data_IF_117791156705
#
_entry.id   IF_117791156705
#
_cell.length_a   1.000
_cell.length_b   1.000
_cell.length_c   1.000
_cell.angle_alpha   90.00
_cell.angle_beta   90.00
_cell.angle_gamma   90.00
#
_symmetry.space_group_name_H-M   'P 1'
#
loop_
_entity.id
_entity.type
_entity.pdbx_description
1 polymer ?
#
# COMPACT_ATOMS: atom_id res chain seq x y z
N UNK A 1 -54.54 18.03 -1.88
CA UNK A 1 -53.81 17.44 -3.03
C UNK A 1 -52.44 17.95 -3.01
N UNK A 2 -51.67 17.75 -2.05
CA UNK A 2 -50.33 18.54 -1.47
C UNK A 2 -49.40 17.56 -1.06
N UNK A 3 -48.99 16.78 -2.18
CA UNK A 3 -48.01 15.57 -1.81
C UNK A 3 -46.91 15.78 -2.97
N UNK A 4 -47.02 16.61 -3.80
CA UNK A 4 -45.97 16.38 -4.98
C UNK A 4 -45.22 17.38 -5.12
N UNK A 5 -43.63 17.11 -3.93
CA UNK A 5 -42.90 18.14 -3.97
C UNK A 5 -41.68 17.48 -3.71
N UNK A 6 -41.15 16.44 -2.94
CA UNK A 6 -40.34 16.41 -1.90
C UNK A 6 -39.28 14.70 -2.81
N UNK A 7 -39.76 14.54 -3.81
CA UNK A 7 -38.73 13.35 -4.70
C UNK A 7 -38.05 14.07 -5.83
N UNK A 8 -37.22 15.18 -5.66
CA UNK A 8 -36.85 15.45 -6.63
C UNK A 8 -35.39 16.49 -6.21
N UNK A 9 -34.62 16.56 -4.88
CA UNK A 9 -33.56 16.33 -4.72
C UNK A 9 -32.35 15.48 -4.58
N UNK A 10 -32.55 13.82 -4.46
CA UNK A 10 -31.70 12.60 -4.13
C UNK A 10 -31.23 12.42 -5.46
N UNK A 11 -31.25 12.90 -6.56
CA UNK A 11 -30.41 12.51 -7.88
C UNK A 11 -29.06 13.27 -8.17
N UNK A 12 -28.77 14.01 -6.95
CA UNK A 12 -27.52 14.31 -6.57
C UNK A 12 -26.11 13.59 -6.09
N UNK A 13 -26.51 12.46 -6.47
CA UNK A 13 -25.15 11.10 -6.09
C UNK A 13 -23.97 11.67 -6.79
N UNK A 14 -23.46 12.38 -6.65
CA UNK A 14 -22.18 12.87 -7.31
C UNK A 14 -20.79 11.38 -7.26
N UNK A 15 -21.08 11.18 -8.48
CA UNK A 15 -20.37 9.95 -9.03
C UNK A 15 -18.86 10.60 -8.69
N UNK A 16 -18.36 10.23 -7.72
CA UNK A 16 -16.72 10.70 -7.96
C UNK A 16 -16.25 9.91 -8.38
N UNK A 17 -16.18 10.72 -9.72
CA UNK A 17 -15.25 9.93 -10.96
C UNK A 17 -13.99 10.23 -10.68
N UNK A 18 -13.39 8.38 -10.16
CA UNK A 18 -12.01 8.65 -10.09
C UNK A 18 -11.32 8.86 -11.95
N UNK A 19 -10.58 9.74 -11.93
CA UNK A 19 -9.85 9.82 -13.21
C UNK A 19 -8.75 8.64 -13.23
N UNK A 20 -9.29 8.03 -14.47
CA UNK A 20 -8.72 7.05 -14.52
C UNK A 20 -7.03 7.08 -14.82
N UNK A 21 -6.28 6.17 -14.33
CA UNK A 21 -4.62 6.39 -14.47
C UNK A 21 -4.54 6.22 -15.82
N UNK A 22 -3.51 7.21 -16.46
CA UNK A 22 -3.02 7.02 -17.41
C UNK A 22 -1.86 6.80 -18.16
N UNK A 23 -2.12 5.55 -18.20
CA UNK A 23 -0.83 4.87 -18.71
C UNK A 23 0.19 4.77 -19.58
N UNK A 24 -0.41 6.24 -20.51
CA UNK A 24 0.38 6.42 -21.88
C UNK A 24 1.06 7.10 -21.41
N UNK A 25 1.26 7.84 -19.99
CA UNK A 25 2.34 8.91 -19.65
C UNK A 25 3.37 8.40 -19.46
N UNK A 26 4.38 9.38 -19.60
CA UNK A 26 6.09 9.41 -19.14
C UNK A 26 5.84 9.11 -17.02
N UNK A 27 6.01 8.61 -16.53
CA UNK A 27 6.23 8.82 -14.85
C UNK A 27 8.15 8.77 -14.58
N UNK A 28 8.47 9.29 -13.73
CA UNK A 28 9.88 9.55 -13.06
C UNK A 28 9.89 8.96 -12.22
N UNK A 29 10.59 7.62 -12.12
CA UNK A 29 10.68 6.21 -10.88
C UNK A 29 11.53 6.81 -9.67
N UNK A 30 11.31 6.66 -8.58
CA UNK A 30 11.88 6.74 -7.24
C UNK A 30 11.67 5.20 -6.72
N UNK A 31 12.51 5.58 -5.79
CA UNK A 31 12.80 4.03 -5.49
C UNK A 31 12.61 4.00 -3.74
N UNK A 32 11.89 3.00 -3.38
CA UNK A 32 11.59 2.65 -1.60
C UNK A 32 12.07 1.64 -1.42
N UNK A 33 12.47 1.45 -0.16
CA UNK A 33 13.47 0.74 0.68
C UNK A 33 13.01 0.27 1.55
N UNK A 34 11.72 -0.98 1.92
CA UNK A 34 11.06 -1.40 3.13
C UNK A 34 12.16 -2.65 3.93
N UNK A 35 12.62 -2.27 4.79
CA UNK A 35 13.36 -2.92 5.34
C UNK A 35 12.67 -3.50 6.91
N UNK A 36 12.16 -4.77 6.97
CA UNK A 36 11.39 -5.14 8.17
C UNK A 36 12.07 -6.33 9.35
N UNK A 37 11.96 -6.13 10.21
CA UNK A 37 12.80 -7.09 11.11
C UNK A 37 12.31 -7.34 12.43
N UNK A 38 11.42 -8.72 12.49
CA UNK A 38 10.13 -9.32 13.37
C UNK A 38 11.29 -9.71 14.95
N UNK A 39 12.55 -10.34 14.61
CA UNK A 39 13.86 -11.41 15.12
C UNK A 39 13.95 -10.41 16.59
N UNK A 40 13.48 -9.01 16.86
CA UNK A 40 13.54 -8.24 18.08
C UNK A 40 13.12 -8.16 19.27
N UNK A 41 11.66 -8.11 18.45
CA UNK A 41 10.41 -7.84 19.68
C UNK A 41 9.09 -8.46 19.01
N UNK A 42 8.77 -9.79 20.11
CA UNK A 42 7.55 -10.24 20.01
C UNK A 42 6.38 -9.82 20.20
N UNK A 43 6.52 -8.60 20.89
CA UNK A 43 5.31 -7.66 20.65
C UNK A 43 4.66 -6.89 19.72
N UNK A 44 6.38 -6.45 18.80
CA UNK A 44 5.92 -5.50 17.76
C UNK A 44 6.59 -6.09 16.58
N UNK A 45 6.32 -7.62 16.40
CA UNK A 45 6.99 -8.53 15.33
C UNK A 45 6.17 -6.94 14.14
N UNK A 46 6.39 -6.79 13.24
CA UNK A 46 6.02 -5.77 12.15
C UNK A 46 6.67 -4.23 11.56
N UNK A 47 8.06 -4.14 13.10
CA UNK A 47 8.89 -2.96 12.75
C UNK A 47 9.53 -3.28 11.67
N UNK A 48 9.44 -2.12 10.64
CA UNK A 48 9.83 -2.20 9.36
C UNK A 48 10.92 -0.47 9.41
N UNK A 49 11.64 -0.26 8.71
CA UNK A 49 12.78 0.99 8.62
C UNK A 49 12.27 1.31 7.11
N UNK A 50 11.96 2.20 6.77
CA UNK A 50 11.87 2.80 5.33
C UNK A 50 13.20 3.93 4.67
N UNK A 51 13.35 3.36 3.60
CA UNK A 51 14.46 4.19 2.88
C UNK A 51 13.68 5.00 1.55
N UNK A 52 13.99 6.23 1.20
CA UNK A 52 13.10 6.82 0.52
C UNK A 52 14.71 7.62 -0.84
N UNK A 53 14.37 7.00 -1.86
CA UNK A 53 15.55 7.25 -3.39
C UNK A 53 16.21 6.25 -2.85
N UNK A 54 17.46 6.77 -3.61
CA UNK A 54 19.04 6.14 -3.41
C UNK A 54 20.09 5.93 -2.10
N UNK A 55 19.59 7.38 -1.80
CA UNK A 55 21.04 7.89 -0.87
C UNK A 55 20.06 8.83 0.36
N UNK A 56 18.63 7.88 0.49
CA UNK A 56 18.07 8.28 1.72
C UNK A 56 18.55 7.58 3.11
N UNK A 57 18.05 8.46 4.38
CA UNK A 57 18.53 7.65 5.15
C UNK A 57 17.59 6.62 6.15
N UNK A 58 17.75 5.29 6.49
CA UNK A 58 16.80 4.73 6.60
C UNK A 58 15.81 4.98 8.06
N UNK A 59 14.39 5.24 8.39
CA UNK A 59 13.78 5.57 9.15
C UNK A 59 12.66 4.58 9.29
N UNK A 60 12.14 4.64 10.73
CA UNK A 60 10.86 3.75 11.26
C UNK A 60 9.59 4.13 10.27
N UNK A 61 9.01 2.93 9.42
CA UNK A 61 8.32 3.13 8.81
C UNK A 61 7.00 3.32 9.38
N UNK A 62 5.92 4.02 8.98
CA UNK A 62 4.34 3.83 9.77
C UNK A 62 3.57 2.28 9.38
N UNK A 63 3.42 1.29 10.47
CA UNK A 63 3.53 0.62 9.95
C UNK A 63 2.03 0.20 10.98
N UNK A 64 0.65 -0.50 10.75
CA UNK A 64 -0.51 -0.81 11.49
C UNK A 64 -0.34 -1.87 11.27
N UNK A 65 -0.84 -2.32 12.57
CA UNK A 65 -1.22 -4.00 12.69
C UNK A 65 -2.84 -4.03 12.79
N UNK A 66 -3.39 -4.78 11.43
CA UNK A 66 -4.63 -5.42 11.49
C UNK A 66 -4.43 -6.94 11.25
N UNK A 67 -5.92 -7.19 11.09
CA UNK A 67 -6.21 -8.46 10.91
C UNK A 67 -6.83 -9.20 9.49
N UNK A 68 -6.23 -9.46 8.64
CA UNK A 68 -6.92 -9.85 7.17
C UNK A 68 -7.58 -11.19 7.55
N UNK A 69 -9.08 -10.70 6.82
CA UNK A 69 -10.18 -11.93 6.52
C UNK A 69 -9.65 -12.75 5.46
N UNK A 70 -9.20 -13.90 5.60
CA UNK A 70 -9.15 -14.97 4.88
C UNK A 70 -10.54 -15.42 4.10
N UNK A 71 -10.04 -16.08 2.91
CA UNK A 71 -11.36 -16.57 1.95
C UNK A 71 -12.17 -17.56 3.04
N UNK A 72 -12.03 -18.80 3.92
CA UNK A 72 -11.93 -19.58 4.56
C UNK A 72 -12.80 -19.09 5.97
N UNK A 73 -12.82 -17.44 5.81
CA UNK A 73 -13.06 -16.79 7.65
C UNK A 73 -12.13 -16.98 8.57
N UNK A 74 -10.86 -17.75 8.33
CA UNK A 74 -10.17 -17.60 9.33
C UNK A 74 -9.74 -16.05 9.42
N UNK A 75 -8.59 -15.30 10.32
CA UNK A 75 -8.02 -14.19 11.05
C UNK A 75 -6.64 -14.49 10.99
N UNK A 76 -5.54 -13.67 9.88
CA UNK A 76 -4.26 -13.59 9.92
C UNK A 76 -3.92 -11.98 9.71
N UNK A 77 -2.50 -12.65 11.05
CA UNK A 77 -2.06 -11.32 11.46
C UNK A 77 -1.71 -10.10 9.97
N UNK A 78 -1.52 -9.26 9.98
CA UNK A 78 -1.63 -8.31 8.47
C UNK A 78 -0.64 -7.06 9.14
N UNK A 79 0.77 -6.46 8.48
CA UNK A 79 0.95 -5.54 8.72
C UNK A 79 0.59 -4.45 7.17
N UNK A 80 0.54 -3.17 7.53
CA UNK A 80 0.03 -2.12 6.22
C UNK A 80 1.00 -1.26 6.55
N UNK A 81 2.15 -0.96 5.56
CA UNK A 81 3.32 0.06 6.12
C UNK A 81 2.93 0.74 5.49
N UNK A 82 3.10 2.44 5.25
CA UNK A 82 3.17 3.51 4.19
C UNK A 82 4.38 3.92 3.80
N UNK A 83 4.75 3.61 2.39
CA UNK A 83 6.07 3.53 1.66
C UNK A 83 6.03 4.76 1.05
N UNK A 84 5.35 5.92 1.47
CA UNK A 84 5.83 7.52 1.36
C UNK A 84 5.71 8.02 -0.57
N UNK A 85 4.80 6.80 -0.83
CA UNK A 85 4.85 7.61 -1.97
C UNK A 85 3.81 8.49 -2.97
N UNK A 86 3.57 9.36 -2.06
CA UNK A 86 2.44 10.49 -2.22
C UNK A 86 2.33 11.06 -3.24
N UNK A 87 1.46 11.12 -4.43
CA UNK A 87 1.74 12.16 -5.64
C UNK A 87 1.80 10.94 -6.62
N UNK A 88 2.44 9.41 -6.33
CA UNK A 88 2.67 8.76 -7.19
C UNK A 88 0.90 7.72 -7.73
N UNK A 89 0.88 7.77 -8.90
CA UNK A 89 -0.29 7.15 -9.70
C UNK A 89 -0.02 5.60 -9.80
N UNK A 90 0.92 5.14 -9.89
CA UNK A 90 1.34 3.59 -10.03
C UNK A 90 2.47 3.57 -9.17
N UNK A 91 2.67 1.96 -9.06
CA UNK A 91 3.55 1.28 -8.03
C UNK A 91 4.36 0.20 -8.84
N UNK A 92 5.34 -0.52 -8.53
CA UNK A 92 6.01 -1.39 -8.73
C UNK A 92 7.23 -2.50 -7.81
N UNK A 93 6.27 -3.12 -7.52
CA UNK A 93 7.25 -3.95 -6.16
C UNK A 93 8.55 -4.64 -7.12
N UNK A 94 10.10 -4.37 -7.39
CA UNK A 94 11.13 -4.50 -7.95
C UNK A 94 11.60 -6.01 -7.55
N UNK A 95 11.79 -5.86 -6.64
CA UNK A 95 13.01 -7.20 -5.84
C UNK A 95 12.33 -7.32 -4.25
N UNK A 96 12.81 -8.57 -3.82
CA UNK A 96 12.71 -9.36 -2.49
C UNK A 96 14.19 -9.60 -1.90
N UNK A 97 14.04 -9.70 -0.82
CA UNK A 97 15.29 -10.48 -0.21
C UNK A 97 15.27 -10.61 1.16
N UNK A 98 15.75 -12.22 1.43
CA UNK A 98 16.37 -12.86 0.33
C UNK A 98 15.35 -13.07 -0.51
N UNK A 99 15.59 -13.55 -1.83
CA UNK A 99 14.82 -14.12 -3.16
C UNK A 99 14.46 -15.39 -2.40
N UNK A 100 14.78 -16.44 -1.81
CA UNK A 100 15.00 -17.68 -1.28
C UNK A 100 13.67 -17.38 -0.77
N UNK A 101 13.28 -16.50 0.75
CA UNK A 101 12.48 -16.33 1.11
C UNK A 101 10.96 -17.30 0.85
N UNK A 102 10.90 -18.61 1.14
CA UNK A 102 9.32 -18.91 0.86
C UNK A 102 7.96 -18.68 1.42
N UNK A 103 7.97 -17.80 2.88
CA UNK A 103 6.97 -17.37 3.32
C UNK A 103 6.54 -15.97 2.51
N UNK A 104 7.18 -15.49 1.81
CA UNK A 104 7.31 -14.19 1.43
C UNK A 104 6.77 -14.02 -0.34
N UNK A 105 5.62 -15.00 -0.79
CA UNK A 105 5.26 -15.04 -1.87
C UNK A 105 4.24 -13.71 -2.13
N UNK A 106 4.90 -12.75 -3.36
CA UNK A 106 4.43 -11.65 -3.79
C UNK A 106 2.79 -11.99 -4.23
N UNK A 107 1.16 -11.00 -3.99
CA UNK A 107 0.45 -11.36 -4.38
C UNK A 107 -0.32 -12.00 -3.16
N UNK A 108 0.13 -13.29 -2.89
CA UNK A 108 -0.23 -13.68 -1.98
C UNK A 108 -0.37 -13.66 -0.20
N UNK A 109 1.34 -13.45 0.02
CA UNK A 109 1.45 -13.12 1.24
C UNK A 109 2.48 -11.41 1.53
N UNK A 110 2.58 -10.52 0.43
CA UNK A 110 2.39 -9.34 0.29
C UNK A 110 1.99 -8.96 -0.99
N UNK A 111 2.46 -7.37 -0.91
CA UNK A 111 2.04 -6.92 -1.92
C UNK A 111 1.88 -5.17 -1.76
N UNK A 112 2.12 -4.30 -2.52
CA UNK A 112 1.84 -3.08 -2.92
C UNK A 112 -0.35 -2.89 -2.59
N UNK A 113 -0.86 -2.31 -1.88
CA UNK A 113 -1.95 -1.49 -2.21
C UNK A 113 -2.32 -0.02 -1.92
N UNK A 114 -2.52 0.43 -3.04
CA UNK A 114 -3.66 2.42 -2.65
C UNK A 114 -4.85 2.01 -1.99
N UNK A 115 -4.72 2.62 -1.05
CA UNK A 115 -6.12 3.35 -0.80
C UNK A 115 -5.59 4.80 -0.84
N UNK A 116 -7.59 4.69 -1.53
CA UNK A 116 -8.02 6.38 -2.31
C UNK A 116 -8.27 6.95 -0.82
N UNK A 117 -7.68 8.21 -0.58
CA UNK A 117 -8.81 9.15 0.05
C UNK A 117 -9.62 9.55 -1.00
N UNK A 118 -10.77 9.98 -0.05
CA UNK A 118 -12.10 10.39 -0.60
C UNK A 118 -12.12 11.09 -1.72
N UNK A 119 -10.57 12.00 -1.87
CA UNK A 119 -10.61 13.16 -3.01
C UNK A 119 -9.64 12.75 -4.37
N UNK A 120 -9.38 11.44 -4.32
CA UNK A 120 -8.60 10.93 -5.00
C UNK A 120 -7.25 11.02 -5.11
N UNK A 121 -6.53 11.24 -3.91
CA UNK A 121 -5.17 11.15 -3.57
C UNK A 121 -5.06 9.92 -2.18
N UNK A 122 -4.90 8.75 -3.40
CA UNK A 122 -4.31 7.70 -2.99
C UNK A 122 -3.27 7.20 -2.35
N UNK A 123 -2.68 7.04 -1.01
CA UNK A 123 -1.46 6.14 -0.62
C UNK A 123 -1.21 5.15 -0.79
N UNK A 124 -0.10 4.73 -1.08
CA UNK A 124 0.37 3.72 -1.46
C UNK A 124 1.18 2.87 -0.31
N UNK A 125 0.75 1.74 -0.34
CA UNK A 125 1.18 0.64 1.33
C UNK A 125 1.49 -0.24 0.71
N UNK A 126 3.27 -1.21 1.20
CA UNK A 126 2.91 -2.58 1.41
C UNK A 126 2.21 -2.97 2.69
N UNK A 127 1.96 -4.49 1.94
CA UNK A 127 1.13 -5.05 2.95
C UNK A 127 1.65 -6.01 3.16
N UNK A 128 1.57 -7.15 4.26
CA UNK A 128 2.42 -8.11 4.47
C UNK A 128 1.29 -9.38 5.75
N UNK A 129 1.32 -10.00 5.25
CA UNK A 129 1.01 -11.45 6.27
C UNK A 129 1.20 -12.41 6.76
N UNK A 130 0.76 -13.21 8.08
CA UNK A 130 0.81 -14.66 8.36
C UNK A 130 2.56 -14.71 8.12
N UNK A 131 2.96 -16.07 8.21
CA UNK A 131 4.47 -15.93 8.34
C UNK A 131 5.33 -14.70 7.89
N UNK A 132 4.90 -14.19 6.56
CA UNK A 132 5.51 -13.02 5.92
C UNK A 132 5.38 -12.06 6.64
N UNK A 133 4.71 -11.44 7.58
CA UNK A 133 4.78 -10.46 8.00
C UNK A 133 5.54 -10.27 9.75
N UNK A 134 5.67 -11.72 9.93
CA UNK A 134 6.92 -11.91 10.58
C UNK A 134 8.04 -12.77 10.54
N UNK A 135 8.37 -12.01 9.28
CA UNK A 135 9.41 -12.96 8.79
C UNK A 135 10.73 -11.31 8.64
N UNK A 136 11.91 -11.59 8.44
CA UNK A 136 13.01 -10.84 8.17
C UNK A 136 13.02 -10.59 6.78
N UNK A 137 13.01 -9.30 6.39
CA UNK A 137 12.58 -9.22 4.77
C UNK A 137 13.15 -7.82 4.20
N UNK A 138 13.75 -7.48 3.51
CA UNK A 138 13.79 -6.42 2.20
C UNK A 138 12.80 -6.04 1.48
N UNK A 139 12.25 -5.35 0.94
CA UNK A 139 11.30 -5.04 -0.44
C UNK A 139 11.21 -3.86 -1.03
N UNK A 140 11.89 -3.92 -2.28
CA UNK A 140 12.31 -2.75 -2.79
C UNK A 140 11.24 -2.34 -3.91
N UNK A 141 10.79 -1.17 -4.22
CA UNK A 141 9.27 -0.98 -4.67
C UNK A 141 10.07 0.45 -5.45
N UNK A 142 9.53 0.49 -6.58
CA UNK A 142 9.37 2.07 -7.31
C UNK A 142 8.08 2.60 -7.45
N UNK A 143 7.91 3.75 -7.28
CA UNK A 143 6.96 4.41 -7.10
C UNK A 143 6.97 5.76 -8.46
N UNK A 144 5.76 5.81 -9.45
CA UNK A 144 5.78 6.12 -10.44
C UNK A 144 5.24 7.56 -10.50
N UNK A 145 6.18 8.51 -10.53
CA UNK A 145 5.32 10.12 -10.30
C UNK A 145 4.96 10.66 -11.47
N UNK A 146 4.20 11.09 -11.75
CA UNK A 146 3.32 11.60 -13.43
C UNK A 146 3.96 12.99 -13.78
N UNK A 147 4.98 12.95 -14.63
CA UNK A 147 5.59 14.14 -15.19
C UNK A 147 4.29 14.94 -16.06
N UNK A 148 4.74 16.62 -15.57
CA UNK A 148 3.94 17.28 -16.59
C UNK A 148 4.21 17.90 -18.33
N UNK A 149 4.42 16.56 -18.95
CA UNK A 149 5.04 16.65 -19.87
C UNK A 149 3.85 16.75 -20.99
#
# INVERSE_FOLDING_TARGET
MLFIYLLLCCVLTGVSGQLPVDYGKYVEWERRTLYCDSTHDQINSGLCWLTVGKDGQPKPAKCNRELAKLQNNQEEVRFVCDIECDGADRDSVVSKYPNSNRHCVRWWSYNTQKIEDGYGKGKWYIWRNGLCAMDRISLEVHCGFPTTS
#
